data_IF_928648508547
#
_entry.id   IF_928648508547
#
_cell.length_a   1.000
_cell.length_b   1.000
_cell.length_c   1.000
_cell.angle_alpha   90.00
_cell.angle_beta   90.00
_cell.angle_gamma   90.00
#
_symmetry.space_group_name_H-M   'P 1'
#
loop_
_entity.id
_entity.type
_entity.pdbx_description
1 polymer ?
#
# COMPACT_ATOMS: atom_id res chain seq x y z
N UNK A 1 -5.49 -11.13 -11.07
CA UNK A 1 -5.41 -12.93 -11.67
C UNK A 1 -6.00 -12.99 -12.54
N UNK A 2 -6.52 -13.96 -13.40
CA UNK A 2 -7.45 -13.89 -14.55
C UNK A 2 -8.16 -15.21 -14.11
N UNK A 3 -9.33 -15.51 -14.21
CA UNK A 3 -10.28 -16.84 -13.87
C UNK A 3 -9.96 -17.48 -15.13
N UNK A 4 -10.82 -18.73 -15.09
CA UNK A 4 -10.90 -19.58 -16.39
C UNK A 4 -12.01 -19.37 -17.52
N UNK A 5 -12.48 -17.86 -17.01
CA UNK A 5 -13.89 -17.45 -17.55
C UNK A 5 -13.06 -15.91 -18.46
N UNK A 6 -12.07 -15.80 -17.97
CA UNK A 6 -11.37 -14.65 -18.84
C UNK A 6 -11.55 -13.40 -17.65
N UNK A 7 -11.96 -13.04 -16.72
CA UNK A 7 -12.38 -12.22 -15.68
C UNK A 7 -11.33 -11.64 -14.55
N UNK A 8 -10.87 -10.73 -14.48
CA UNK A 8 -9.94 -10.26 -13.71
C UNK A 8 -10.26 -10.44 -12.10
N UNK A 9 -9.85 -11.04 -11.37
CA UNK A 9 -9.85 -11.01 -9.48
C UNK A 9 -8.93 -10.49 -9.10
N UNK A 10 -9.78 -10.23 -7.99
CA UNK A 10 -8.23 -9.60 -6.71
C UNK A 10 -8.51 -10.19 -5.67
N UNK A 11 -7.45 -10.67 -4.64
CA UNK A 11 -7.94 -11.72 -3.60
C UNK A 11 -6.24 -10.86 -2.19
N UNK A 12 -7.05 -10.62 -0.86
CA UNK A 12 -6.15 -10.68 0.18
C UNK A 12 -4.69 -11.55 -0.12
N UNK A 13 -3.66 -11.12 -0.14
CA UNK A 13 -2.96 -12.05 -0.27
C UNK A 13 -2.06 -12.13 1.26
N UNK A 14 -1.63 -10.96 1.86
CA UNK A 14 -0.71 -10.58 3.40
C UNK A 14 -1.17 -9.46 3.69
N UNK A 15 -1.41 -8.85 4.54
CA UNK A 15 -2.09 -8.20 5.33
C UNK A 15 -0.79 -8.30 6.99
N UNK A 16 -0.50 -6.78 7.03
CA UNK A 16 0.06 -6.05 8.31
C UNK A 16 0.18 -4.90 8.93
N UNK A 17 -0.55 -4.41 10.18
CA UNK A 17 -0.76 -3.67 10.56
C UNK A 17 0.24 -3.29 12.10
N UNK A 18 0.87 -1.98 12.42
CA UNK A 18 1.19 -1.79 13.73
C UNK A 18 0.51 -0.79 14.20
N UNK A 19 0.18 -1.08 15.76
CA UNK A 19 -0.33 -0.24 16.65
C UNK A 19 0.64 1.20 16.31
N UNK A 20 -0.56 2.17 16.54
CA UNK A 20 0.82 3.64 16.82
C UNK A 20 1.59 3.75 17.72
N UNK A 21 2.86 4.22 17.65
CA UNK A 21 4.19 4.14 18.62
C UNK A 21 3.43 4.77 19.93
N UNK A 22 3.53 4.42 21.65
CA UNK A 22 3.48 5.29 22.61
C UNK A 22 3.95 6.40 22.24
N UNK A 23 4.93 6.82 21.51
CA UNK A 23 5.80 8.21 21.00
C UNK A 23 4.74 9.60 20.42
N UNK A 24 4.52 10.19 20.02
CA UNK A 24 3.25 10.96 19.56
C UNK A 24 4.35 11.45 18.35
N UNK A 25 3.60 10.40 17.33
CA UNK A 25 4.34 10.72 15.98
C UNK A 25 2.58 11.26 14.99
N UNK A 26 3.13 12.29 13.69
CA UNK A 26 2.55 13.16 13.40
C UNK A 26 1.68 12.17 11.92
N UNK A 27 0.37 12.54 11.97
CA UNK A 27 -0.38 11.61 10.63
C UNK A 27 0.59 11.32 9.61
N UNK A 28 1.30 12.24 9.00
CA UNK A 28 1.84 11.91 7.66
C UNK A 28 3.26 11.33 8.07
N UNK A 29 3.54 11.10 9.53
CA UNK A 29 5.25 9.87 9.96
C UNK A 29 4.36 8.81 9.63
N UNK A 30 3.06 8.38 10.00
CA UNK A 30 2.33 6.81 10.21
C UNK A 30 1.90 7.11 8.52
N UNK A 31 1.54 7.64 8.19
CA UNK A 31 1.12 7.32 6.65
C UNK A 31 2.72 6.89 5.91
N UNK A 32 3.65 7.67 5.95
CA UNK A 32 4.77 6.91 5.84
C UNK A 32 5.09 5.83 5.86
N UNK A 33 5.35 5.56 7.43
CA UNK A 33 5.68 4.22 7.66
C UNK A 33 4.92 3.23 7.18
N UNK A 34 3.82 3.36 7.01
CA UNK A 34 2.43 2.22 5.95
C UNK A 34 3.10 2.25 4.62
N UNK A 35 3.50 3.27 3.56
CA UNK A 35 4.38 3.42 2.83
C UNK A 35 5.55 2.53 2.56
N UNK A 36 6.29 2.67 3.72
CA UNK A 36 7.56 2.03 3.69
C UNK A 36 7.08 0.33 4.26
N UNK A 37 6.07 -0.09 4.73
CA UNK A 37 5.83 -0.78 5.22
C UNK A 37 5.35 -2.06 4.45
N UNK A 38 4.56 -1.40 3.42
CA UNK A 38 3.95 -2.08 1.89
C UNK A 38 5.29 -2.17 1.08
N UNK A 39 6.10 -1.69 0.70
CA UNK A 39 7.54 -2.22 -0.24
C UNK A 39 8.55 -3.43 0.76
N UNK A 40 8.38 -3.59 2.26
CA UNK A 40 8.63 -4.24 2.70
C UNK A 40 8.02 -5.71 2.39
N UNK A 41 6.48 -5.89 2.52
CA UNK A 41 5.80 -6.84 2.31
C UNK A 41 5.71 -7.11 1.05
N UNK A 42 5.74 -6.67 -0.19
CA UNK A 42 6.42 -6.59 -1.44
C UNK A 42 7.75 -7.38 -1.65
N UNK A 43 8.30 -7.00 -1.14
CA UNK A 43 9.43 -7.94 -1.13
C UNK A 43 9.53 -9.44 -0.65
N UNK A 44 8.87 -9.40 0.65
CA UNK A 44 8.68 -10.65 1.00
C UNK A 44 7.46 -11.61 0.20
N UNK A 45 6.51 -11.17 -0.28
CA UNK A 45 5.79 -11.75 -1.47
C UNK A 45 6.44 -12.14 -2.47
N UNK A 46 7.56 -11.51 -3.32
CA UNK A 46 8.27 -11.89 -4.32
C UNK A 46 9.24 -12.80 -3.96
N UNK A 47 9.75 -12.87 -2.87
CA UNK A 47 10.79 -14.10 -2.69
C UNK A 47 9.71 -15.21 -2.24
N UNK A 48 8.79 -15.42 -1.14
CA UNK A 48 8.31 -16.41 -1.08
C UNK A 48 7.58 -17.26 -1.68
N UNK A 49 6.82 -16.29 -3.25
CA UNK A 49 5.74 -16.97 -4.20
C UNK A 49 6.87 -17.21 -5.36
N UNK A 50 7.09 -19.05 -5.55
CA UNK A 50 7.04 -19.12 -6.57
C UNK A 50 6.33 -19.14 -7.79
N UNK A 51 5.99 -18.26 -8.19
CA UNK A 51 5.13 -17.62 -9.67
C UNK A 51 5.74 -16.79 -10.08
N UNK A 52 5.68 -16.69 -11.40
CA UNK A 52 5.79 -14.99 -12.34
C UNK A 52 4.52 -14.18 -11.86
N UNK A 53 5.41 -12.74 -11.14
CA UNK A 53 4.44 -11.47 -10.72
C UNK A 53 4.96 -10.36 -11.75
N UNK A 54 4.10 -9.57 -12.32
CA UNK A 54 4.41 -8.16 -12.88
C UNK A 54 4.69 -7.13 -11.91
N UNK A 55 5.01 -6.52 -12.23
CA UNK A 55 5.72 -5.08 -11.30
C UNK A 55 4.47 -4.66 -10.21
N UNK A 56 4.87 -4.32 -9.42
CA UNK A 56 3.98 -4.13 -8.17
C UNK A 56 3.43 -2.47 -8.22
N UNK A 57 2.32 -2.43 -8.08
CA UNK A 57 1.64 -1.01 -7.53
C UNK A 57 1.31 -0.68 -6.33
N UNK A 58 1.75 0.57 -5.83
CA UNK A 58 1.10 0.79 -4.58
C UNK A 58 0.35 2.06 -4.66
N UNK A 59 -0.83 1.58 -3.68
CA UNK A 59 -1.99 2.65 -3.35
C UNK A 59 -1.79 3.10 -2.22
N UNK A 60 -1.67 4.64 -2.33
CA UNK A 60 -2.61 5.43 -0.71
C UNK A 60 -3.27 6.71 -0.95
N UNK A 61 -3.91 6.73 0.00
CA UNK A 61 -4.28 8.33 -0.03
C UNK A 61 -3.70 8.81 0.50
N UNK A 62 -2.42 8.78 1.07
CA UNK A 62 -2.09 10.10 1.30
C UNK A 62 -1.07 10.71 0.47
N UNK A 63 -2.18 12.01 -0.23
CA UNK A 63 -0.81 12.68 -1.20
C UNK A 63 0.47 13.32 -0.59
N UNK A 64 0.49 13.59 0.70
CA UNK A 64 1.64 13.80 1.15
C UNK A 64 2.81 12.78 1.32
N UNK A 65 2.52 11.90 0.93
CA UNK A 65 3.53 10.54 0.81
C UNK A 65 3.74 10.73 -0.28
N UNK A 66 2.72 10.94 -1.38
CA UNK A 66 3.41 10.48 -2.66
C UNK A 66 3.89 11.76 -3.16
N UNK A 67 4.00 12.95 -2.42
CA UNK A 67 4.81 14.03 -2.90
C UNK A 67 6.38 13.77 -2.21
N UNK A 68 6.21 13.20 -0.86
CA UNK A 68 7.72 12.61 -0.60
C UNK A 68 8.21 11.94 -1.31
N UNK A 69 7.56 11.29 -2.25
CA UNK A 69 8.52 9.74 -2.79
C UNK A 69 8.74 10.24 -3.93
N UNK A 70 7.94 11.42 -4.07
CA UNK A 70 8.45 11.97 -6.00
C UNK A 70 9.39 13.29 -5.51
N UNK A 71 9.68 13.36 -4.65
CA UNK A 71 10.44 14.50 -4.38
C UNK A 71 12.10 14.23 -4.58
N UNK A 72 12.89 14.21 -5.63
CA UNK A 72 14.55 13.42 -5.73
C UNK A 72 15.27 15.55 -5.12
N UNK A 73 14.96 16.28 -5.23
CA UNK A 73 15.27 17.81 -4.75
C UNK A 73 15.56 18.21 -3.19
N UNK A 74 14.75 18.26 -2.71
CA UNK A 74 14.77 18.17 -1.37
C UNK A 74 15.37 17.68 -0.23
N UNK A 75 15.54 18.56 0.46
CA UNK A 75 16.39 17.78 1.82
C UNK A 75 15.36 17.61 2.58
N UNK A 76 15.10 16.13 3.10
CA UNK A 76 14.20 16.00 4.04
C UNK A 76 15.03 15.77 5.69
N UNK A 77 13.94 16.06 6.67
CA UNK A 77 14.44 15.50 7.97
C UNK A 77 14.66 13.87 7.62
N UNK A 78 15.71 13.27 8.63
CA UNK A 78 16.43 12.60 8.84
C UNK A 78 15.17 10.93 8.94
N UNK A 79 14.08 11.51 9.81
CA UNK A 79 12.87 10.03 9.67
C UNK A 79 12.47 10.34 8.45
N UNK A 80 12.44 11.33 7.81
CA UNK A 80 11.22 11.07 6.25
C UNK A 80 12.11 10.77 5.41
N UNK A 81 13.58 11.11 5.17
CA UNK A 81 14.84 10.58 4.26
C UNK A 81 15.03 9.49 4.18
N UNK A 82 14.97 8.46 5.45
CA UNK A 82 15.59 7.16 6.15
C UNK A 82 14.22 6.42 5.48
N UNK A 83 13.29 7.02 5.44
CA UNK A 83 11.62 6.35 4.89
C UNK A 83 11.64 6.03 3.35
N UNK A 84 12.03 7.05 3.02
CA UNK A 84 12.09 7.22 1.31
C UNK A 84 12.69 6.62 0.72
N UNK A 85 14.23 6.78 1.21
CA UNK A 85 15.31 6.06 0.54
C UNK A 85 15.19 4.28 1.19
N UNK A 86 14.15 3.83 1.81
CA UNK A 86 13.38 2.40 2.01
C UNK A 86 12.93 2.16 0.57
N UNK A 87 12.00 3.04 0.30
CA UNK A 87 10.94 3.15 -0.16
C UNK A 87 11.37 2.99 -1.84
N UNK A 88 12.51 4.05 -2.03
CA UNK A 88 12.94 3.98 -3.10
C UNK A 88 14.38 2.82 -3.45
N UNK A 89 14.41 2.08 -2.70
CA UNK A 89 15.05 0.67 -2.56
C UNK A 89 14.14 -0.42 -2.90
N UNK A 90 13.25 -0.60 -2.67
CA UNK A 90 12.52 -1.68 -3.42
C UNK A 90 11.28 -1.06 -4.09
N UNK A 91 11.02 0.13 -4.95
CA UNK A 91 9.96 0.29 -5.31
C UNK A 91 10.27 2.04 -6.56
N UNK A 92 9.82 2.00 -7.30
CA UNK A 92 9.85 2.99 -8.57
C UNK A 92 9.04 4.41 -8.07
N UNK A 93 8.97 5.77 -7.83
CA UNK A 93 8.30 6.66 -7.34
C UNK A 93 7.11 6.42 -8.90
N UNK A 94 7.17 5.84 -9.47
CA UNK A 94 6.28 6.04 -11.15
C UNK A 94 5.27 4.47 -10.49
N UNK A 95 5.87 4.07 -9.54
CA UNK A 95 4.80 2.57 -8.98
C UNK A 95 3.61 2.91 -8.19
N UNK A 96 3.74 3.81 -7.96
CA UNK A 96 2.81 4.41 -6.86
C UNK A 96 1.60 5.95 -7.31
N UNK A 97 0.16 5.51 -6.75
CA UNK A 97 -1.09 5.87 -7.31
C UNK A 97 -1.70 6.28 -6.35
N UNK A 98 -2.49 7.13 -6.24
CA UNK A 98 -3.59 7.92 -5.17
C UNK A 98 -4.70 6.96 -5.26
N UNK A 99 -5.40 6.39 -4.41
CA UNK A 99 -6.30 5.85 -4.44
C UNK A 99 -7.12 6.90 -2.98
N UNK A 100 -8.91 7.07 -3.28
CA UNK A 100 -9.19 7.90 -2.55
C UNK A 100 -9.80 7.10 -0.98
N UNK A 101 -9.89 7.71 -0.14
CA UNK A 101 -9.69 6.80 1.59
C UNK A 101 -10.62 6.46 1.10
N UNK A 102 -12.11 6.83 0.96
CA UNK A 102 -13.46 5.39 0.81
C UNK A 102 -13.21 4.11 0.27
N UNK A 103 -12.26 4.16 -0.57
CA UNK A 103 -11.99 3.14 -1.64
C UNK A 103 -10.69 2.70 -0.94
N UNK A 104 -9.70 2.72 -0.12
CA UNK A 104 -8.64 2.04 0.20
C UNK A 104 -8.93 1.50 1.77
N UNK A 105 -8.60 0.12 1.41
CA UNK A 105 -9.55 -0.68 2.18
C UNK A 105 -8.28 -0.84 3.65
N UNK A 106 -6.56 -0.20 3.37
CA UNK A 106 -5.88 -0.04 4.56
C UNK A 106 -5.84 0.55 5.91
N UNK A 107 -7.28 1.67 5.37
CA UNK A 107 -7.72 2.39 6.21
C UNK A 107 -8.82 1.30 7.43
N UNK A 108 -9.62 0.29 6.72
CA UNK A 108 -10.07 -0.41 7.77
C UNK A 108 -9.35 -1.17 8.77
N UNK A 109 -8.08 -1.67 8.70
CA UNK A 109 -7.13 -2.37 10.13
C UNK A 109 -6.86 -1.11 10.65
N UNK A 110 -6.38 0.30 10.15
CA UNK A 110 -5.79 1.36 10.87
C UNK A 110 -6.85 2.21 11.83
N UNK A 111 -8.30 2.03 11.80
CA UNK A 111 -8.75 2.70 12.33
C UNK A 111 -9.83 1.88 13.57
N UNK A 112 -9.40 0.48 13.66
CA UNK A 112 -9.96 -0.29 14.70
C UNK A 112 -11.28 -0.68 14.56
N UNK A 113 -11.28 -1.67 13.38
CA UNK A 113 -12.78 -2.50 13.24
C UNK A 113 -12.99 -4.07 13.55
N UNK A 114 -14.19 -4.60 14.17
CA UNK A 114 -13.94 -6.10 14.32
C UNK A 114 -13.55 -6.56 13.48
N UNK A 115 -13.52 -8.35 13.87
CA UNK A 115 -13.60 -9.37 13.04
C UNK A 115 -14.40 -9.48 11.93
N UNK A 116 -15.87 -9.14 12.74
CA UNK A 116 -16.37 -9.56 12.06
C UNK A 116 -16.47 -8.80 10.44
N UNK A 117 -16.60 -7.57 10.75
CA UNK A 117 -16.39 -5.91 9.61
C UNK A 117 -15.57 -6.21 8.87
N UNK A 118 -14.16 -6.75 9.66
CA UNK A 118 -12.81 -7.19 8.48
C UNK A 118 -13.06 -8.39 7.75
N UNK A 119 -13.81 -9.57 8.25
CA UNK A 119 -14.40 -9.79 7.53
C UNK A 119 -15.18 -9.53 5.77
N UNK A 120 -15.83 -8.69 5.68
CA UNK A 120 -16.19 -7.95 4.59
C UNK A 120 -15.26 -8.28 3.35
N UNK A 121 -16.36 -8.79 1.95
CA UNK A 121 -15.72 -8.63 1.14
C UNK A 121 -14.70 -7.66 0.70
N UNK A 122 -14.95 -6.25 0.87
CA UNK A 122 -13.92 -5.26 0.44
C UNK A 122 -12.35 -5.66 1.00
N UNK A 123 -12.31 -5.99 2.51
CA UNK A 123 -11.15 -6.21 2.71
C UNK A 123 -10.44 -7.39 2.33
N UNK A 124 -11.38 -8.67 1.85
CA UNK A 124 -10.82 -9.64 0.83
C UNK A 124 -10.16 -9.41 -0.03
N UNK A 125 -11.08 -8.63 -1.06
CA UNK A 125 -11.43 -8.68 -2.44
C UNK A 125 -10.39 -7.46 -2.66
N UNK A 126 -10.87 -6.01 -1.71
CA UNK A 126 -10.25 -4.51 -2.57
C UNK A 126 -11.42 -4.19 -3.27
N UNK A 127 -10.83 -2.92 -3.49
CA UNK A 127 -11.66 -2.28 -4.32
C UNK A 127 -11.74 -2.87 -6.09
N UNK A 128 -13.07 -2.37 -6.30
CA UNK A 128 -13.69 -2.67 -7.75
C UNK A 128 -12.42 -2.59 -8.65
N UNK A 129 -11.88 -1.08 -8.34
CA UNK A 129 -11.18 -1.20 -9.69
C UNK A 129 -10.02 -1.84 -10.01
N UNK A 130 -9.54 -2.51 -9.10
CA UNK A 130 -8.26 -3.35 -9.21
C UNK A 130 -9.06 -4.52 -10.08
N UNK A 131 -10.03 -5.06 -10.45
CA UNK A 131 -10.58 -5.90 -11.55
C UNK A 131 -11.47 -5.14 -12.52
N UNK A 132 -11.06 -3.97 -12.71
CA UNK A 132 -11.23 -3.17 -14.11
C UNK A 132 -10.08 -3.05 -14.71
N UNK A 133 -10.42 -3.32 -16.46
CA UNK A 133 -9.41 -2.75 -17.48
C UNK A 133 -8.92 -1.07 -17.15
N UNK A 134 -7.49 -1.01 -17.68
CA UNK A 134 -6.94 0.09 -17.78
C UNK A 134 -7.52 0.93 -18.17
N UNK A 135 -8.34 2.20 -17.53
CA UNK A 135 -9.00 2.75 -18.51
C UNK A 135 -7.76 4.26 -19.12
N UNK A 136 -7.61 3.63 -20.42
CA UNK A 136 -6.74 4.86 -20.76
C UNK A 136 -6.84 5.97 -20.67
#
# INVERSE_FOLDING_TARGET
MTNSEGDKQSCLLLAKSHLTPLKKMTIPRLELMGATLSVKLDAVVRRELDVPLEDSVFWTDSTIVLQYVKNEERRFLTFVANRVAVIHSGSSPSQRYHVESRLNPADDVTRGQTAKELLAERWLNGPDFLCLEDSE
#
